data_IF_272579199236
#
_entry.id   IF_272579199236
#
_cell.length_a   1.000
_cell.length_b   1.000
_cell.length_c   1.000
_cell.angle_alpha   90.00
_cell.angle_beta   90.00
_cell.angle_gamma   90.00
#
_symmetry.space_group_name_H-M   'P 1'
#
loop_
_entity.id
_entity.type
_entity.pdbx_description
1 polymer ?
#
# COMPACT_ATOMS: atom_id res chain seq x y z
N UNK A 1 -2.64 11.81 11.84
CA UNK A 1 -4.03 11.27 11.58
C UNK A 1 -4.03 10.08 12.37
N UNK A 2 -5.32 9.70 13.35
CA UNK A 2 -5.51 8.50 14.04
C UNK A 2 -5.46 7.45 13.52
N UNK A 3 -5.59 7.85 12.21
CA UNK A 3 -5.79 6.16 11.46
C UNK A 3 -4.58 5.51 10.76
N UNK A 4 -3.93 6.37 10.18
CA UNK A 4 -2.26 5.93 9.73
C UNK A 4 -1.45 6.17 10.47
N UNK A 5 -1.16 4.63 11.68
CA UNK A 5 -0.11 4.39 11.78
C UNK A 5 1.03 3.23 11.28
N UNK A 6 2.14 2.79 11.62
CA UNK A 6 3.03 2.19 11.04
C UNK A 6 3.57 1.13 12.69
N UNK A 7 3.85 -0.06 12.31
CA UNK A 7 4.98 -0.54 12.89
C UNK A 7 5.91 -1.24 12.19
N UNK A 8 6.87 -1.29 12.64
CA UNK A 8 8.60 -1.29 12.11
C UNK A 8 8.98 -2.55 12.80
N UNK A 9 9.39 -3.54 11.95
CA UNK A 9 9.78 -4.70 12.52
C UNK A 9 11.32 -4.57 11.38
N UNK A 10 12.55 -4.49 12.92
CA UNK A 10 13.51 -4.24 12.93
C UNK A 10 14.40 -6.16 12.81
N UNK A 11 15.59 -5.71 12.11
CA UNK A 11 16.09 -7.41 12.74
C UNK A 11 17.04 -7.04 13.90
N UNK A 12 17.51 -8.27 14.72
CA UNK A 12 17.87 -8.06 16.20
C UNK A 12 19.42 -7.34 15.81
N UNK A 13 19.45 -6.74 17.20
CA UNK A 13 21.05 -5.52 16.98
C UNK A 13 21.44 -4.79 15.76
N UNK A 14 20.58 -4.40 14.78
CA UNK A 14 20.89 -4.32 13.55
C UNK A 14 21.35 -2.66 13.64
N UNK A 15 20.25 -2.07 14.54
CA UNK A 15 20.08 -0.73 14.71
C UNK A 15 21.25 -0.18 15.54
N UNK A 16 22.09 -1.37 16.96
CA UNK A 16 23.19 -1.45 17.46
C UNK A 16 24.59 -1.71 16.49
N UNK A 17 24.12 -2.51 15.39
CA UNK A 17 25.26 -2.43 14.75
C UNK A 17 25.25 -1.60 13.96
N UNK A 18 24.28 -0.69 13.52
CA UNK A 18 25.07 1.01 12.64
C UNK A 18 24.35 0.45 11.10
N UNK A 19 23.15 -0.85 10.90
CA UNK A 19 23.42 -1.74 9.92
C UNK A 19 22.28 -0.33 9.04
N UNK A 20 22.38 -0.28 7.85
CA UNK A 20 21.52 0.26 6.47
C UNK A 20 21.10 -1.04 5.51
N UNK A 21 19.93 -1.44 6.21
CA UNK A 21 18.67 -2.63 5.53
C UNK A 21 17.88 -1.98 4.68
N UNK A 22 17.37 -2.71 3.50
CA UNK A 22 16.51 -2.63 2.31
C UNK A 22 15.07 -2.45 3.52
N UNK A 23 14.21 -1.37 3.35
CA UNK A 23 13.00 -1.59 4.05
C UNK A 23 11.94 -2.33 2.98
N UNK A 24 10.75 -2.51 3.18
CA UNK A 24 10.40 -3.22 2.99
C UNK A 24 8.75 -2.36 3.45
N UNK A 25 8.06 -1.48 2.59
CA UNK A 25 6.43 -0.86 2.93
C UNK A 25 5.54 -1.84 3.13
N UNK A 26 4.53 -2.63 3.71
CA UNK A 26 3.91 -3.63 4.01
C UNK A 26 2.48 -2.84 3.98
N UNK A 27 1.94 -2.51 2.97
CA UNK A 27 0.48 -2.48 3.05
C UNK A 27 -0.91 -3.78 2.97
N UNK A 28 -1.47 -3.72 3.91
CA UNK A 28 -2.79 -4.60 3.87
C UNK A 28 -3.77 -4.70 3.33
N UNK A 29 -4.33 -5.57 2.86
CA UNK A 29 -5.66 -6.24 1.72
C UNK A 29 -7.10 -5.90 2.93
N UNK A 30 -8.10 -6.47 2.65
CA UNK A 30 -8.92 -6.58 3.33
C UNK A 30 -10.51 -5.19 2.50
N UNK A 31 -9.86 -4.79 0.91
CA UNK A 31 -11.10 -4.84 -0.11
C UNK A 31 -11.12 -3.76 0.23
N UNK A 32 -9.76 -2.69 1.17
CA UNK A 32 -9.90 -1.10 1.56
C UNK A 32 -11.09 -1.18 2.90
N UNK A 33 -12.04 -2.11 3.21
CA UNK A 33 -13.03 -2.30 4.34
C UNK A 33 -12.24 -2.46 5.73
N UNK A 34 -11.26 -3.52 5.86
CA UNK A 34 -10.52 -3.59 6.95
C UNK A 34 -9.53 -4.59 6.61
N UNK A 35 -8.97 -5.16 7.68
CA UNK A 35 -7.46 -5.28 7.92
C UNK A 35 -6.55 -4.33 9.03
N UNK A 36 -5.78 -4.83 9.29
CA UNK A 36 -4.80 -3.95 9.80
C UNK A 36 -3.13 -4.26 10.00
N UNK A 37 -2.64 -3.72 10.19
CA UNK A 37 -0.55 -3.81 10.35
C UNK A 37 -0.52 -4.94 11.20
N UNK A 38 -1.18 -5.30 11.79
CA UNK A 38 -0.46 -6.83 12.44
C UNK A 38 -0.79 -7.87 11.56
N UNK A 39 -1.82 -8.22 10.73
CA UNK A 39 -2.17 -8.97 10.33
C UNK A 39 -1.19 -10.22 10.05
N UNK A 40 -0.17 -9.68 9.55
CA UNK A 40 0.87 -10.42 8.90
C UNK A 40 2.13 -10.81 9.45
N UNK A 41 2.38 -10.11 10.99
CA UNK A 41 3.02 -9.87 12.15
C UNK A 41 3.98 -11.53 11.49
N UNK A 42 3.49 -12.63 11.81
CA UNK A 42 4.85 -13.36 11.80
C UNK A 42 5.73 -13.50 10.31
N UNK A 43 4.77 -13.25 9.48
CA UNK A 43 5.81 -13.03 8.25
C UNK A 43 6.67 -11.90 8.14
N UNK A 44 6.66 -10.84 8.95
CA UNK A 44 7.07 -9.85 8.82
C UNK A 44 8.79 -9.90 9.83
N UNK A 45 7.85 -10.61 10.78
CA UNK A 45 9.41 -11.14 11.47
C UNK A 45 10.29 -12.48 11.02
N UNK A 46 9.52 -12.85 9.89
CA UNK A 46 10.49 -13.59 8.92
C UNK A 46 11.58 -12.85 8.19
N UNK A 47 10.94 -11.67 7.21
CA UNK A 47 11.57 -11.00 6.75
C UNK A 47 12.61 -10.44 7.55
N UNK A 48 12.47 -9.83 8.57
CA UNK A 48 13.20 -8.81 9.65
C UNK A 48 14.47 -9.98 9.69
N UNK A 49 14.38 -11.07 10.46
CA UNK A 49 15.05 -12.36 10.26
C UNK A 49 16.30 -12.54 8.88
N UNK A 50 15.73 -12.45 7.80
CA UNK A 50 16.34 -12.58 6.83
C UNK A 50 16.69 -11.09 6.19
N UNK A 51 17.00 -9.57 7.35
CA UNK A 51 18.03 -8.85 7.04
C UNK A 51 16.97 -7.92 6.29
N UNK A 52 15.50 -7.65 6.17
CA UNK A 52 15.32 -6.57 5.75
C UNK A 52 14.35 -5.56 7.20
N UNK A 53 14.28 -4.72 6.91
CA UNK A 53 13.27 -3.33 8.05
C UNK A 53 11.67 -3.55 7.27
N UNK A 54 11.21 -3.66 7.78
CA UNK A 54 9.75 -4.22 7.40
C UNK A 54 8.91 -2.69 8.07
N UNK A 55 8.10 -2.15 7.27
CA UNK A 55 7.10 -1.26 8.10
C UNK A 55 5.47 -1.58 7.60
N UNK A 56 5.32 -1.84 8.27
CA UNK A 56 3.60 -2.43 8.36
C UNK A 56 2.88 -1.41 8.49
N UNK A 57 1.69 -0.96 7.74
CA UNK A 57 0.94 0.55 8.06
C UNK A 57 -0.31 0.23 8.08
N UNK A 58 -1.13 1.37 8.63
CA UNK A 58 -2.64 1.36 8.80
C UNK A 58 -3.00 1.97 7.74
N UNK A 59 -3.80 2.32 6.98
CA UNK A 59 -4.49 3.46 6.34
C UNK A 59 -6.20 3.39 6.86
N UNK A 60 -6.67 4.57 6.59
CA UNK A 60 -8.26 4.85 6.75
C UNK A 60 -9.07 3.65 5.64
N UNK A 61 -9.98 3.13 6.77
CA UNK A 61 -10.54 2.23 5.79
C UNK A 61 -12.02 3.11 5.41
N UNK A 62 -12.61 2.29 3.97
CA UNK A 62 -13.97 2.84 3.54
C UNK A 62 -14.97 2.29 4.07
N UNK A 63 -16.19 3.08 3.70
CA UNK A 63 -16.53 4.30 3.72
C UNK A 63 -16.35 5.13 4.52
N UNK A 64 -15.79 5.15 5.51
CA UNK A 64 -15.42 6.03 6.53
C UNK A 64 -14.66 7.28 5.91
N UNK A 65 -13.62 6.81 4.92
CA UNK A 65 -12.72 7.88 4.03
C UNK A 65 -12.69 6.90 2.63
N UNK A 66 -12.56 7.93 1.76
CA UNK A 66 -12.78 7.13 0.21
C UNK A 66 -11.02 7.95 -0.19
N UNK A 67 -11.17 7.26 -1.49
CA UNK A 67 -9.86 7.71 -2.37
C UNK A 67 -9.94 9.19 -2.70
N UNK A 68 -8.65 9.58 -2.80
CA UNK A 68 -7.48 9.11 -2.85
C UNK A 68 -6.34 9.15 -1.13
N UNK A 69 -7.61 9.00 -0.18
CA UNK A 69 -6.86 9.14 1.29
C UNK A 69 -5.90 8.13 1.79
N UNK A 70 -6.30 6.90 1.27
CA UNK A 70 -5.20 5.67 1.78
C UNK A 70 -3.61 5.78 0.80
N UNK A 71 -4.09 6.42 -0.16
CA UNK A 71 -2.97 6.43 -1.25
C UNK A 71 -2.26 7.40 -0.54
N UNK A 72 -2.58 8.72 -0.17
CA UNK A 72 -1.78 9.40 0.51
C UNK A 72 -1.45 9.61 1.80
N UNK A 73 -1.84 8.31 2.51
CA UNK A 73 -1.67 7.70 3.50
C UNK A 73 -0.01 7.17 3.27
N UNK A 74 -0.16 6.33 2.53
CA UNK A 74 0.87 5.24 2.38
C UNK A 74 2.07 6.24 1.85
N UNK A 75 2.01 7.51 1.48
CA UNK A 75 2.58 8.33 0.47
C UNK A 75 3.49 8.57 2.06
N UNK A 76 2.45 9.13 2.79
CA UNK A 76 2.88 9.91 4.29
C UNK A 76 3.92 8.75 5.00
N UNK A 77 3.66 7.78 5.31
CA UNK A 77 4.28 6.92 5.38
C UNK A 77 5.89 6.72 5.31
N UNK A 78 5.76 6.64 3.39
CA UNK A 78 7.33 6.48 3.00
C UNK A 78 7.86 7.77 3.35
N UNK A 79 7.22 8.86 3.27
CA UNK A 79 8.19 10.24 3.72
C UNK A 79 8.44 9.94 5.33
N UNK A 80 7.76 9.50 6.03
CA UNK A 80 8.55 9.14 7.52
C UNK A 80 9.33 8.51 7.48
N UNK A 81 9.54 7.02 6.74
CA UNK A 81 10.93 6.21 6.02
C UNK A 81 11.76 7.30 5.51
N UNK A 82 11.64 8.19 4.71
CA UNK A 82 12.75 8.46 4.34
C UNK A 82 13.45 9.88 5.08
N UNK A 83 12.84 10.34 6.27
CA UNK A 83 13.40 11.09 7.02
C UNK A 83 13.85 10.00 8.28
N UNK A 84 13.54 8.76 8.69
CA UNK A 84 13.90 8.18 10.13
C UNK A 84 14.28 6.96 10.07
N UNK A 85 14.91 6.63 9.09
CA UNK A 85 15.05 4.89 7.91
C UNK A 85 15.77 4.66 9.31
N UNK A 86 17.36 5.60 9.64
CA UNK A 86 18.67 5.55 9.87
C UNK A 86 18.22 4.85 11.41
N UNK A 87 16.90 5.26 12.25
CA UNK A 87 16.27 4.90 13.72
C UNK A 87 16.03 3.82 13.85
N UNK A 88 16.00 3.06 12.74
CA UNK A 88 15.74 1.92 12.89
C UNK A 88 16.64 0.70 11.74
N UNK A 89 17.31 1.41 11.42
CA UNK A 89 18.30 0.68 10.31
C UNK A 89 18.08 0.67 9.31
N UNK A 90 17.19 1.31 8.60
CA UNK A 90 16.49 1.18 7.37
C UNK A 90 17.58 1.89 6.21
N UNK A 91 17.56 1.70 5.09
CA UNK A 91 18.15 2.65 3.94
C UNK A 91 17.20 3.25 3.31
N UNK A 92 16.65 4.45 3.57
CA UNK A 92 15.53 4.67 2.64
C UNK A 92 15.93 4.89 1.11
N UNK A 93 17.43 4.85 0.56
CA UNK A 93 17.40 4.65 -0.97
C UNK A 93 17.58 2.89 -1.48
N UNK A 94 16.50 2.31 -0.26
CA UNK A 94 16.52 0.74 -1.16
C UNK A 94 14.84 0.50 -0.57
N UNK A 95 14.29 0.98 -0.90
CA UNK A 95 12.71 0.82 -0.09
C UNK A 95 11.98 0.37 -1.63
N UNK A 96 11.33 -0.66 -1.01
CA UNK A 96 10.28 -1.76 -1.67
C UNK A 96 8.87 -1.71 -1.34
N UNK A 97 7.82 -1.62 -2.34
CA UNK A 97 6.88 -1.36 -1.90
C UNK A 97 6.13 -2.89 -2.29
N UNK A 98 4.96 -3.09 -0.74
CA UNK A 98 4.65 -4.53 -1.27
C UNK A 98 3.06 -4.81 -0.34
N UNK A 99 2.41 -5.53 -0.82
CA UNK A 99 1.09 -5.38 -0.07
C UNK A 99 0.27 -7.04 -0.22
N UNK A 100 -1.02 -6.74 -0.42
CA UNK A 100 -1.74 -8.09 -0.98
C UNK A 100 -2.94 -7.72 -1.18
N UNK A 101 -3.84 -8.33 -1.97
CA UNK A 101 -5.20 -7.81 -2.28
C UNK A 101 -5.55 -6.20 -2.83
N UNK A 102 -6.22 -5.58 -1.87
CA UNK A 102 -6.83 -4.11 -2.10
C UNK A 102 -4.75 -3.16 -1.55
N UNK A 103 -4.21 -3.78 -0.54
CA UNK A 103 -2.87 -3.41 -0.24
C UNK A 103 -1.87 -3.67 -1.65
N UNK A 104 -1.99 -4.35 -2.12
CA UNK A 104 -1.34 -4.74 -3.51
C UNK A 104 -1.90 -3.51 -4.64
N UNK A 105 -2.97 -3.25 -4.59
CA UNK A 105 -3.43 -2.14 -5.55
C UNK A 105 -3.14 -1.11 -4.72
N UNK A 106 -3.11 -0.36 -3.88
CA UNK A 106 -2.32 0.38 -3.48
C UNK A 106 -0.74 0.68 -3.48
N UNK A 107 -0.08 -0.61 -3.51
CA UNK A 107 1.25 -0.38 -3.68
C UNK A 107 1.32 0.14 -4.77
N UNK A 108 0.98 -0.58 -6.06
CA UNK A 108 0.99 -0.98 -7.04
C UNK A 108 0.73 0.79 -7.88
N UNK A 109 -0.19 1.36 -7.47
CA UNK A 109 -0.75 2.82 -7.29
C UNK A 109 0.06 3.58 -6.89
N UNK A 110 1.11 3.23 -5.72
CA UNK A 110 2.05 4.69 -5.18
C UNK A 110 3.68 4.00 -6.18
N UNK A 111 3.36 2.77 -6.58
CA UNK A 111 4.74 2.94 -7.16
C UNK A 111 4.53 3.51 -8.82
N UNK A 112 3.17 3.27 -9.30
CA UNK A 112 3.16 4.40 -10.63
C UNK A 112 3.07 6.03 -10.27
N UNK A 113 2.80 6.29 -8.81
CA UNK A 113 2.74 7.83 -8.76
C UNK A 113 4.20 8.24 -8.42
N UNK A 114 5.59 7.48 -8.10
CA UNK A 114 6.75 7.39 -7.78
C UNK A 114 7.57 7.55 -8.86
N UNK A 115 6.76 6.84 -10.04
CA UNK A 115 7.82 6.42 -11.19
C UNK A 115 7.61 7.31 -12.62
N UNK A 116 6.16 7.64 -12.51
CA UNK A 116 5.43 8.46 -13.43
C UNK A 116 5.05 9.62 -12.88
N UNK A 117 6.05 11.00 -13.40
CA UNK A 117 5.45 12.48 -13.28
C UNK A 117 3.97 13.10 -13.55
N UNK A 118 3.24 12.50 -14.71
CA UNK A 118 2.24 12.50 -15.20
C UNK A 118 0.85 12.22 -14.66
N UNK A 119 1.46 10.94 -14.13
CA UNK A 119 -0.12 10.01 -13.29
C UNK A 119 -0.04 10.53 -11.62
N UNK A 120 1.44 11.20 -11.42
CA UNK A 120 1.33 11.50 -10.37
C UNK A 120 0.79 13.16 -10.01
N UNK A 121 1.16 13.48 -11.27
CA UNK A 121 -0.06 15.21 -11.65
C UNK A 121 -1.42 14.72 -11.70
N UNK A 122 -1.63 14.10 -12.32
CA UNK A 122 -3.39 13.42 -12.32
C UNK A 122 -4.35 13.22 -11.37
N UNK A 123 -3.14 12.20 -10.40
CA UNK A 123 -3.71 12.07 -9.09
C UNK A 123 -3.73 13.08 -7.85
N UNK A 124 -2.78 13.99 -8.42
CA UNK A 124 -2.69 15.35 -7.20
C UNK A 124 -1.66 14.65 -6.09
N UNK A 125 -0.84 13.37 -6.35
CA UNK A 125 0.06 13.79 -5.22
C UNK A 125 1.54 13.51 -5.72
N UNK A 126 2.37 14.62 -4.71
CA UNK A 126 3.73 14.58 -4.95
C UNK A 126 4.19 13.76 -3.93
N UNK A 127 5.08 12.38 -5.02
CA UNK A 127 5.27 11.65 -4.41
C UNK A 127 7.07 11.83 -3.13
N UNK A 128 6.43 11.34 -2.20
CA UNK A 128 8.30 11.32 -1.07
C UNK A 128 9.45 10.71 -1.61
N UNK A 129 9.17 9.82 -2.27
CA UNK A 129 10.32 9.00 -2.71
C UNK A 129 10.79 9.78 -3.90
N UNK A 130 11.90 9.62 -4.39
CA UNK A 130 12.58 9.96 -5.92
C UNK A 130 12.54 8.50 -6.42
N UNK A 131 12.30 8.09 -7.46
CA UNK A 131 12.00 6.98 -8.49
C UNK A 131 13.43 5.87 -8.27
N UNK A 132 14.77 6.55 -8.15
CA UNK A 132 15.99 5.54 -7.54
C UNK A 132 15.86 5.25 -6.11
N UNK A 133 14.88 5.77 -5.51
CA UNK A 133 15.07 4.99 -4.06
C UNK A 133 14.49 3.98 -3.83
N UNK A 134 13.06 3.61 -4.84
CA UNK A 134 12.50 2.27 -5.35
C UNK A 134 13.38 1.40 -5.86
N UNK A 135 13.15 0.53 -5.33
CA UNK A 135 14.37 -0.87 -5.41
C UNK A 135 13.00 -1.85 -6.01
N UNK A 136 12.07 -2.18 -5.89
CA UNK A 136 10.90 -2.54 -6.27
C UNK A 136 9.42 -2.68 -6.19
N UNK A 137 8.57 -3.90 -6.25
CA UNK A 137 7.11 -3.71 -5.81
C UNK A 137 6.85 -5.69 -5.21
N UNK A 138 6.56 -5.69 -4.78
CA UNK A 138 6.07 -7.38 -4.31
C UNK A 138 4.52 -7.45 -4.24
N UNK A 139 3.96 -7.71 -5.34
CA UNK A 139 2.34 -7.56 -4.79
C UNK A 139 1.42 -9.06 -5.17
N UNK A 140 1.16 -9.18 -3.78
CA UNK A 140 0.43 -10.68 -3.74
C UNK A 140 -1.21 -10.64 -4.45
N UNK A 141 -1.48 -10.81 -5.48
CA UNK A 141 -3.29 -11.15 -5.46
C UNK A 141 -3.81 -9.09 -5.23
N UNK A 142 -3.59 -8.63 -6.34
CA UNK A 142 -3.63 -7.44 -6.72
C UNK A 142 -5.07 -7.14 -7.39
N UNK A 143 -5.86 -5.98 -7.28
CA UNK A 143 -6.20 -5.58 -8.28
C UNK A 143 -6.20 -4.67 -8.57
N UNK A 144 -5.60 -5.33 -9.92
CA UNK A 144 -4.75 -3.56 -10.87
C UNK A 144 -5.56 -2.90 -12.33
N UNK A 145 -6.94 -3.79 -12.22
CA UNK A 145 -8.10 -3.45 -13.35
C UNK A 145 -9.55 -3.24 -12.63
N UNK A 146 -9.95 -2.30 -11.58
CA UNK A 146 -11.18 -2.14 -11.21
C UNK A 146 -12.01 -2.48 -12.39
N UNK A 147 -12.22 -2.09 -13.31
CA UNK A 147 -13.01 -2.24 -14.45
C UNK A 147 -14.07 -4.09 -14.69
N UNK A 148 -13.34 -4.57 -14.57
CA UNK A 148 -13.04 -6.34 -14.36
C UNK A 148 -13.77 -6.59 -13.10
N UNK A 149 -13.90 -6.03 -12.22
CA UNK A 149 -14.21 -5.73 -10.93
C UNK A 149 -15.73 -5.17 -10.95
N UNK A 150 -16.23 -4.47 -11.78
CA UNK A 150 -17.64 -3.68 -11.91
C UNK A 150 -18.59 -4.78 -12.78
N UNK A 151 -17.62 -5.05 -14.19
CA UNK A 151 -18.11 -6.29 -14.63
C UNK A 151 -17.69 -7.82 -14.45
N UNK A 152 -18.28 -8.03 -13.11
CA UNK A 152 -17.69 -9.48 -12.76
C UNK A 152 -17.90 -10.49 -14.38
N UNK A 153 -17.04 -11.70 -14.32
CA UNK A 153 -17.29 -12.70 -14.85
C UNK A 153 -19.09 -13.41 -14.95
N UNK A 154 -19.98 -13.42 -15.58
CA UNK A 154 -21.30 -13.80 -15.40
C UNK A 154 -21.40 -15.29 -15.00
N UNK A 155 -20.15 -16.14 -14.64
CA UNK A 155 -19.83 -17.37 -14.32
C UNK A 155 -19.75 -17.49 -12.73
N UNK A 156 -19.36 -16.69 -12.26
CA UNK A 156 -19.18 -16.06 -10.95
C UNK A 156 -20.49 -16.22 -9.98
N UNK A 157 -20.25 -16.74 -8.91
CA UNK A 157 -21.58 -16.02 -7.69
C UNK A 157 -21.61 -14.95 -7.93
N UNK A 158 -23.36 -14.75 -7.53
CA UNK A 158 -24.28 -13.49 -7.57
C UNK A 158 -23.58 -12.42 -6.47
N UNK A 159 -22.94 -13.25 -5.24
CA UNK A 159 -22.68 -12.81 -4.06
C UNK A 159 -21.53 -12.15 -4.13
N UNK A 160 -20.68 -12.98 -5.15
CA UNK A 160 -19.74 -12.07 -5.46
C UNK A 160 -19.22 -10.77 -6.65
N UNK A 161 -19.67 -10.50 -7.15
CA UNK A 161 -20.19 -9.45 -7.75
C UNK A 161 -20.61 -8.52 -7.35
N UNK A 162 -21.85 -8.50 -5.55
CA UNK A 162 -22.22 -7.59 -5.00
C UNK A 162 -21.26 -7.65 -3.78
N UNK A 163 -20.33 -8.19 -3.48
CA UNK A 163 -19.27 -8.12 -2.63
C UNK A 163 -18.22 -7.00 -3.42
N UNK A 164 -17.79 -7.31 -4.58
CA UNK A 164 -16.77 -6.34 -5.52
C UNK A 164 -17.68 -4.79 -5.72
N UNK A 165 -18.99 -4.78 -5.88
CA UNK A 165 -19.61 -3.99 -6.24
C UNK A 165 -19.67 -2.80 -4.61
N UNK A 166 -19.86 -3.28 -3.57
CA UNK A 166 -19.60 -2.48 -2.21
C UNK A 166 -18.42 -2.35 -2.38
N UNK A 167 -17.46 -3.36 -2.00
CA UNK A 167 -15.60 -2.33 -2.21
C UNK A 167 -15.50 -1.37 -3.31
N UNK A 168 -15.73 -1.54 -4.64
CA UNK A 168 -15.77 -0.72 -4.99
C UNK A 168 -16.56 0.66 -4.81
N UNK A 169 -17.72 0.63 -4.83
CA UNK A 169 -18.26 2.17 -4.38
C UNK A 169 -17.92 2.55 -2.70
N UNK A 170 -17.92 1.88 -2.20
CA UNK A 170 -17.20 2.07 -0.23
C UNK A 170 -15.60 3.01 -0.67
N UNK A 171 -14.74 2.64 -1.75
CA UNK A 171 -13.56 2.88 -1.77
C UNK A 171 -13.44 4.09 -2.58
N UNK A 172 -14.50 4.15 -3.58
CA UNK A 172 -14.14 5.20 -4.63
C UNK A 172 -14.99 6.21 -4.14
N UNK A 173 -15.88 6.32 -3.49
CA UNK A 173 -17.34 7.19 -2.59
C UNK A 173 -18.68 7.00 -4.02
N UNK A 174 -17.99 6.37 -4.87
CA UNK A 174 -19.10 6.45 -6.19
C UNK A 174 -19.75 5.46 -6.39
N UNK A 175 -21.12 5.54 -7.03
CA UNK A 175 -21.32 3.94 -7.51
C UNK A 175 -21.27 4.51 -9.23
N UNK A 176 -21.48 5.07 -10.11
CA UNK A 176 -21.00 5.62 -11.29
C UNK A 176 -19.99 4.56 -11.43
N UNK A 177 -20.10 3.81 -12.47
CA UNK A 177 -18.96 2.78 -13.04
C UNK A 177 -18.13 3.14 -14.06
N UNK A 178 -18.67 4.42 -14.11
CA UNK A 178 -18.09 4.96 -15.80
C UNK A 178 -17.14 6.24 -15.42
N UNK A 179 -16.70 6.13 -14.23
CA UNK A 179 -16.20 7.55 -13.11
C UNK A 179 -14.50 7.03 -13.35
N UNK A 180 -13.86 8.19 -14.06
CA UNK A 180 -12.22 7.99 -14.50
C UNK A 180 -11.33 6.99 -13.14
N UNK A 181 -12.05 7.29 -11.97
CA UNK A 181 -11.55 6.45 -10.63
C UNK A 181 -11.44 4.87 -10.99
N UNK A 182 -12.51 4.15 -12.01
CA UNK A 182 -12.47 2.90 -12.09
C UNK A 182 -11.43 2.13 -13.54
N UNK A 183 -11.25 3.38 -14.33
CA UNK A 183 -10.70 3.21 -15.58
C UNK A 183 -8.84 3.77 -15.25
N UNK A 184 -8.66 4.19 -14.02
CA UNK A 184 -7.46 4.73 -13.91
C UNK A 184 -6.70 2.92 -13.33
#
# INVERSE_FOLDING_TARGET
>A
DKDALLDVYTPKDAVREHKSLPVVIWTHGGAWLSGDKTDDAPYFKRLANEGFVVVAINYSLAPGKTYPTAVGQLNAALRYVETNAARFAGNPNQVLLAGDSAGAQLSSQMAAIITNPDYANEVGIKPALHSSQLAGVVLFCGIYKMEGLVHPDPTLPKIVGWGNDVAIWSYTGTRDRNTPLIRQ
#
